data_IF_130924628845
#
_entry.id   IF_130924628845
#
_cell.length_a   1.000
_cell.length_b   1.000
_cell.length_c   1.000
_cell.angle_alpha   90.00
_cell.angle_beta   90.00
_cell.angle_gamma   90.00
#
_symmetry.space_group_name_H-M   'P 1'
#
loop_
_entity.id
_entity.type
_entity.pdbx_description
1 polymer ?
#
# COMPACT_ATOMS: atom_id res chain seq x y z
N UNK A 1 16.88 17.51 2.89
CA UNK A 1 16.16 16.24 3.02
C UNK A 1 14.90 16.07 2.90
N UNK A 2 13.93 15.65 2.56
CA UNK A 2 12.19 15.99 2.78
C UNK A 2 11.86 15.02 3.91
N UNK A 3 10.92 16.22 4.87
CA UNK A 3 10.46 15.53 6.29
C UNK A 3 9.06 14.91 5.78
N UNK A 4 8.82 14.80 4.08
CA UNK A 4 7.94 13.55 4.27
C UNK A 4 8.49 12.27 3.09
N UNK A 5 7.71 11.09 3.37
CA UNK A 5 8.01 9.92 3.22
C UNK A 5 6.57 9.62 2.63
N UNK A 6 6.50 9.09 1.08
CA UNK A 6 5.30 8.85 0.27
C UNK A 6 5.77 7.76 -0.18
N UNK A 7 4.61 6.57 0.48
CA UNK A 7 4.37 5.43 -0.10
C UNK A 7 3.37 5.32 -1.18
N UNK A 8 3.58 4.68 -2.66
CA UNK A 8 2.45 5.22 -3.62
C UNK A 8 2.13 3.42 -3.90
N UNK A 9 1.20 3.29 -4.16
CA UNK A 9 1.04 1.48 -5.02
C UNK A 9 -0.05 1.74 -6.07
N UNK A 10 0.26 1.02 -6.85
CA UNK A 10 -1.11 0.82 -8.10
C UNK A 10 -1.11 -0.58 -8.40
N UNK A 11 -2.08 -1.29 -8.17
CA UNK A 11 -2.76 -2.50 -8.91
C UNK A 11 -3.45 -2.32 -9.65
N UNK A 12 -3.34 -3.02 -10.92
CA UNK A 12 -3.85 -3.06 -12.16
C UNK A 12 -4.11 -4.63 -12.11
N UNK A 13 -3.25 -5.68 -12.34
CA UNK A 13 -3.20 -6.97 -13.07
C UNK A 13 -4.11 -7.97 -12.16
N UNK A 14 -5.09 -7.55 -11.33
CA UNK A 14 -5.52 -8.74 -10.85
C UNK A 14 -6.42 -9.96 -11.65
N UNK A 15 -6.32 -11.25 -10.82
CA UNK A 15 -6.87 -12.31 -11.98
C UNK A 15 -8.55 -11.63 -12.56
N UNK A 16 -8.65 -12.05 -13.84
CA UNK A 16 -10.11 -11.73 -14.27
C UNK A 16 -10.77 -12.72 -13.34
N UNK A 17 -12.06 -11.72 -13.10
CA UNK A 17 -12.75 -10.45 -14.03
C UNK A 17 -12.55 -9.32 -13.34
N UNK A 18 -11.30 -9.40 -12.30
CA UNK A 18 -11.23 -8.12 -11.68
C UNK A 18 -10.22 -7.11 -11.74
N UNK A 19 -10.10 -7.31 -13.39
CA UNK A 19 -8.42 -6.54 -13.58
C UNK A 19 -8.77 -4.99 -13.57
N UNK A 20 -7.50 -3.99 -13.42
CA UNK A 20 -8.12 -2.99 -13.67
C UNK A 20 -7.17 -2.15 -14.70
N UNK A 21 -7.99 -0.67 -14.95
CA UNK A 21 -6.44 -0.11 -16.39
C UNK A 21 -5.88 0.95 -15.79
N UNK A 22 -6.38 1.62 -14.86
CA UNK A 22 -6.19 3.00 -14.72
C UNK A 22 -5.28 3.11 -13.50
N UNK A 23 -5.27 2.41 -12.34
CA UNK A 23 -4.90 2.47 -10.98
C UNK A 23 -3.31 2.55 -10.95
N UNK A 24 -2.65 1.68 -12.33
CA UNK A 24 -0.61 2.37 -11.91
C UNK A 24 -0.77 4.03 -12.58
N UNK A 25 -1.54 4.25 -13.72
CA UNK A 25 -1.47 5.64 -14.34
C UNK A 25 -2.20 6.14 -13.12
N UNK A 26 -3.08 6.41 -12.04
CA UNK A 26 -3.49 7.52 -11.16
C UNK A 26 -2.36 7.18 -10.04
N UNK A 27 -1.42 6.22 -9.93
CA UNK A 27 -0.53 6.14 -8.83
C UNK A 27 0.42 6.67 -9.10
N UNK A 28 0.63 7.05 -10.81
CA UNK A 28 1.99 7.15 -11.20
C UNK A 28 1.60 8.82 -11.22
N UNK A 29 0.23 9.69 -11.39
CA UNK A 29 0.15 10.45 -11.31
C UNK A 29 0.25 11.10 -9.90
N UNK A 30 -0.07 10.93 -9.20
CA UNK A 30 0.31 11.01 -8.02
C UNK A 30 1.21 11.27 -7.36
N UNK A 31 2.01 10.09 -8.04
CA UNK A 31 3.93 10.01 -7.85
C UNK A 31 4.63 11.20 -7.92
N UNK A 32 4.07 11.88 -9.63
CA UNK A 32 4.45 12.60 -9.75
C UNK A 32 4.64 14.33 -9.46
N UNK A 33 3.31 14.35 -8.68
CA UNK A 33 2.77 15.35 -7.95
C UNK A 33 3.44 15.71 -6.56
N UNK A 34 4.03 14.36 -6.27
CA UNK A 34 4.80 14.05 -4.80
C UNK A 34 6.39 14.65 -5.16
N UNK A 35 6.63 14.18 -5.78
CA UNK A 35 8.06 14.16 -6.19
C UNK A 35 8.17 16.02 -6.45
N UNK A 36 7.48 16.46 -7.40
CA UNK A 36 7.61 17.99 -7.86
C UNK A 36 7.50 18.19 -6.35
N UNK A 37 6.55 18.04 -5.31
CA UNK A 37 6.50 18.89 -3.73
C UNK A 37 8.20 18.61 -3.25
N UNK A 38 8.99 17.95 -3.44
CA UNK A 38 10.10 17.31 -2.87
C UNK A 38 10.01 16.22 -1.95
N UNK A 39 8.74 15.64 -1.39
CA UNK A 39 8.92 14.40 -0.76
C UNK A 39 9.82 13.27 -1.25
N UNK A 40 10.28 12.27 -0.24
CA UNK A 40 11.25 11.08 -0.47
C UNK A 40 9.73 9.72 -1.31
N UNK A 41 9.92 10.04 -2.10
CA UNK A 41 9.04 8.85 -2.35
C UNK A 41 9.35 7.27 -3.29
N UNK A 42 8.50 6.39 -2.45
CA UNK A 42 9.06 5.15 -2.71
C UNK A 42 7.57 4.54 -3.48
N UNK A 43 7.45 3.91 -4.79
CA UNK A 43 6.37 3.41 -5.69
C UNK A 43 6.38 1.70 -6.01
N UNK A 44 5.41 1.55 -5.46
CA UNK A 44 5.09 -0.43 -5.76
C UNK A 44 4.13 -0.34 -7.15
N UNK A 45 4.10 -1.42 -8.04
CA UNK A 45 2.93 -1.53 -8.92
C UNK A 45 2.93 -3.21 -9.09
N UNK A 46 1.61 -3.20 -9.25
CA UNK A 46 1.35 -4.91 -8.96
C UNK A 46 1.83 -5.68 -8.07
N UNK A 47 1.61 -5.32 -7.27
CA UNK A 47 2.23 -5.95 -5.79
C UNK A 47 1.38 -6.98 -5.69
N UNK A 48 2.25 -8.00 -6.00
CA UNK A 48 1.89 -9.47 -5.79
C UNK A 48 2.02 -10.00 -3.70
N UNK A 49 1.79 -11.03 -3.68
CA UNK A 49 2.01 -11.42 -2.19
C UNK A 49 3.18 -11.41 -1.95
N UNK A 50 4.10 -12.08 -2.03
CA UNK A 50 5.47 -12.09 -1.86
C UNK A 50 5.79 -10.60 -1.76
N UNK A 51 5.54 -9.91 -2.58
CA UNK A 51 6.19 -7.85 -2.17
C UNK A 51 5.70 -7.51 -0.38
N UNK A 52 4.17 -8.32 0.26
CA UNK A 52 3.77 -7.59 0.82
C UNK A 52 4.63 -7.64 2.34
N UNK A 53 5.91 -8.00 2.49
CA UNK A 53 6.98 -8.62 3.30
C UNK A 53 7.97 -7.14 3.25
N UNK A 54 8.20 -7.00 2.20
CA UNK A 54 9.17 -5.81 1.66
C UNK A 54 8.44 -4.92 1.71
N UNK A 55 6.99 -4.36 1.22
CA UNK A 55 6.40 -3.15 1.34
C UNK A 55 6.26 -2.79 2.98
N UNK A 56 5.67 -3.49 3.95
CA UNK A 56 5.47 -3.43 5.05
C UNK A 56 6.95 -3.17 6.18
N UNK A 57 8.05 -3.66 5.71
CA UNK A 57 9.31 -3.69 5.54
C UNK A 57 9.97 -2.19 5.58
N UNK A 58 9.75 -1.79 4.46
CA UNK A 58 10.21 -0.10 3.74
C UNK A 58 9.40 0.90 4.69
N UNK A 59 8.38 0.82 4.72
CA UNK A 59 7.25 1.54 5.82
C UNK A 59 7.62 1.51 7.39
N UNK A 60 8.15 0.41 7.87
CA UNK A 60 9.01 0.61 9.06
C UNK A 60 10.23 0.85 9.02
N UNK A 61 10.82 0.71 8.34
CA UNK A 61 12.54 1.32 8.24
C UNK A 61 12.33 2.72 7.85
N UNK A 62 11.61 3.12 6.77
CA UNK A 62 11.61 4.58 6.36
C UNK A 62 11.22 5.77 7.51
N UNK A 63 9.71 5.28 7.94
CA UNK A 63 8.83 6.35 8.33
C UNK A 63 10.02 7.10 9.57
N UNK A 64 10.73 5.91 10.55
CA UNK A 64 12.13 6.81 11.70
C UNK A 64 12.45 7.77 11.50
N UNK A 65 12.74 8.31 10.10
CA UNK A 65 13.87 9.49 9.71
C UNK A 65 12.83 10.49 9.15
N UNK A 66 11.32 10.29 9.32
CA UNK A 66 10.18 11.40 8.31
C UNK A 66 9.35 11.73 9.67
N UNK A 67 8.71 13.19 9.43
CA UNK A 67 8.03 13.65 10.47
C UNK A 67 6.61 13.37 10.03
N UNK A 68 6.63 13.02 8.61
CA UNK A 68 5.25 13.00 7.54
C UNK A 68 5.58 11.47 6.80
N UNK A 69 4.19 10.90 6.85
CA UNK A 69 4.17 9.45 5.90
C UNK A 69 2.68 9.80 5.82
N UNK A 70 2.61 9.45 4.17
CA UNK A 70 1.43 9.57 2.95
C UNK A 70 1.57 8.02 2.51
N UNK A 71 0.16 7.01 3.21
CA UNK A 71 0.52 6.13 1.85
C UNK A 71 -0.55 6.56 0.47
N UNK A 72 -0.39 6.09 -0.43
CA UNK A 72 -1.33 6.57 -1.85
C UNK A 72 -1.99 4.98 -1.98
N UNK A 73 -2.95 4.42 -2.33
CA UNK A 73 -3.09 3.52 -3.04
C UNK A 73 -4.20 3.33 -4.03
N UNK A 74 -3.85 3.24 -5.28
CA UNK A 74 -5.05 2.85 -6.27
C UNK A 74 -5.26 1.20 -6.58
N UNK A 75 -6.59 0.72 -6.52
CA UNK A 75 -6.61 -0.79 -6.42
C UNK A 75 -7.87 -1.01 -6.03
N UNK A 76 -8.12 -2.26 -6.14
CA UNK A 76 -9.19 -2.91 -4.89
C UNK A 76 -9.01 -2.98 -3.60
N UNK A 77 -9.83 -2.39 -2.90
CA UNK A 77 -10.22 -2.02 -1.63
C UNK A 77 -11.29 -2.98 -0.85
N UNK A 78 -10.80 -3.74 0.20
CA UNK A 78 -11.81 -4.30 0.68
C UNK A 78 -12.13 -3.84 2.12
N UNK A 79 -13.00 -4.42 3.12
CA UNK A 79 -13.07 -4.45 4.27
C UNK A 79 -13.82 -5.63 4.72
N UNK A 80 -13.59 -5.78 5.56
CA UNK A 80 -13.73 -7.65 6.61
C UNK A 80 -13.50 -6.82 8.08
N UNK A 81 -14.65 -7.02 8.70
CA UNK A 81 -14.50 -6.90 9.99
C UNK A 81 -14.64 -5.77 10.75
N UNK A 82 -14.53 -4.53 9.99
CA UNK A 82 -13.63 -3.46 10.19
C UNK A 82 -12.39 -2.71 10.09
N UNK A 83 -11.70 -4.25 9.00
CA UNK A 83 -10.26 -4.12 8.88
C UNK A 83 -10.32 -3.67 7.58
N UNK A 84 -9.53 -2.80 6.48
CA UNK A 84 -9.76 -2.06 5.78
C UNK A 84 -8.27 -2.94 5.35
N UNK A 85 -8.26 -3.85 3.94
CA UNK A 85 -7.63 -4.78 3.57
C UNK A 85 -7.26 -4.19 1.74
N UNK A 86 -5.74 -3.98 1.65
CA UNK A 86 -5.30 -3.89 0.14
C UNK A 86 -5.01 -4.75 -0.38
N UNK A 87 -5.63 -5.48 -1.18
CA UNK A 87 -5.36 -6.98 -1.72
C UNK A 87 -4.00 -6.83 -2.87
N UNK A 88 -3.65 -7.54 -3.06
CA UNK A 88 -2.27 -8.43 -3.85
C UNK A 88 -3.13 -8.46 -5.26
N UNK A 89 -2.12 -8.34 -6.20
CA UNK A 89 -2.72 -8.56 -7.44
C UNK A 89 -2.96 -10.38 -7.70
N UNK A 90 -2.69 -11.25 -6.92
CA UNK A 90 -2.51 -12.70 -7.02
C UNK A 90 -3.60 -12.97 -5.91
N UNK A 91 -3.87 -12.37 -4.81
CA UNK A 91 -5.37 -12.55 -4.58
C UNK A 91 -6.94 -13.39 -5.18
N UNK A 92 -7.24 -13.90 -4.75
CA UNK A 92 -8.12 -14.93 -5.27
C UNK A 92 -9.31 -13.95 -4.78
N UNK A 93 -9.78 -12.83 -4.99
CA UNK A 93 -10.64 -12.03 -5.15
C UNK A 93 -12.47 -12.06 -4.96
N UNK A 94 -12.64 -13.20 -5.93
CA UNK A 94 -14.02 -13.93 -5.79
C UNK A 94 -14.15 -14.53 -4.53
N UNK A 95 -13.55 -15.70 -3.91
CA UNK A 95 -13.20 -16.12 -2.87
C UNK A 95 -12.77 -15.13 -1.52
N UNK A 96 -12.68 -14.02 -1.60
CA UNK A 96 -12.05 -13.43 -0.93
C UNK A 96 -12.64 -13.25 0.61
N UNK A 97 -12.34 -13.73 1.79
CA UNK A 97 -12.79 -13.93 3.14
C UNK A 97 -11.81 -13.28 4.01
N UNK A 98 -12.42 -13.11 5.85
CA UNK A 98 -11.05 -12.62 6.21
C UNK A 98 -9.75 -13.72 6.66
N UNK A 99 -9.69 -14.41 6.47
CA UNK A 99 -8.24 -15.79 6.31
C UNK A 99 -7.75 -15.29 5.25
N UNK A 100 -8.32 -15.45 3.63
CA UNK A 100 -7.54 -14.92 2.51
C UNK A 100 -7.39 -13.69 2.55
N UNK A 101 -7.78 -12.51 2.77
CA UNK A 101 -7.70 -11.17 3.21
C UNK A 101 -6.37 -10.77 4.06
N UNK A 102 -6.49 -11.82 5.44
CA UNK A 102 -5.31 -11.53 6.41
C UNK A 102 -4.08 -11.75 6.11
N UNK A 103 -3.55 -12.69 5.02
CA UNK A 103 -2.69 -13.49 4.73
C UNK A 103 -2.29 -12.72 2.89
N UNK A 104 -3.26 -12.84 2.08
CA UNK A 104 -2.88 -11.98 0.80
C UNK A 104 -3.11 -10.53 0.74
N UNK A 105 -3.18 -9.86 1.19
CA UNK A 105 -3.30 -8.44 1.65
C UNK A 105 -2.49 -7.52 2.46
N UNK A 106 -2.11 -6.23 2.07
CA UNK A 106 -1.66 -5.28 3.47
C UNK A 106 -2.77 -5.15 3.85
N UNK A 107 -2.72 -5.04 5.29
CA UNK A 107 -3.75 -4.98 6.17
C UNK A 107 -3.64 -3.26 7.04
N UNK A 108 -4.69 -1.98 6.56
CA UNK A 108 -4.25 -1.21 7.05
C UNK A 108 -3.94 -0.99 8.24
N UNK A 109 -4.49 -1.40 9.11
CA UNK A 109 -4.06 -1.87 10.76
C UNK A 109 -2.79 -2.35 10.94
N UNK A 110 -1.89 -3.19 10.26
CA UNK A 110 -0.82 -3.52 10.42
C UNK A 110 -0.06 -2.14 10.07
N UNK A 111 0.07 -1.69 9.16
CA UNK A 111 0.72 -0.12 9.12
C UNK A 111 0.20 0.79 10.20
N UNK A 112 -0.92 0.95 10.62
CA UNK A 112 -1.12 1.84 11.57
C UNK A 112 -0.76 1.40 12.78
N UNK A 113 -0.57 -0.05 13.13
CA UNK A 113 0.56 -1.13 14.66
C UNK A 113 1.69 -0.19 14.21
N UNK A 114 2.60 -0.27 13.31
CA UNK A 114 3.63 0.37 12.55
C UNK A 114 3.55 1.68 12.93
N UNK A 115 2.82 2.86 12.76
CA UNK A 115 2.87 4.12 12.94
C UNK A 115 3.25 4.51 14.24
N UNK A 116 2.20 3.81 15.35
CA UNK A 116 2.15 3.82 16.64
C UNK A 116 3.42 3.59 17.49
N UNK A 117 3.86 2.59 16.94
CA UNK A 117 5.02 2.06 17.60
C UNK A 117 6.17 3.24 17.37
N UNK A 118 6.35 3.46 16.29
CA UNK A 118 6.98 4.76 15.98
C UNK A 118 6.87 6.53 16.62
N UNK A 119 5.81 6.72 17.06
CA UNK A 119 5.15 8.10 17.78
C UNK A 119 5.64 7.28 19.25
N UNK A 120 5.34 6.52 19.66
CA UNK A 120 5.82 6.22 21.72
C UNK A 120 7.45 6.27 21.58
N UNK A 121 8.10 7.13 20.64
CA UNK A 121 9.66 6.72 20.81
C UNK A 121 9.81 8.47 20.89
#
# INVERSE_FOLDING_TARGET
MSDTFALIIGNNSYFEPFNLNNAIFDAQAIKNVFVNLGYDVVEYYDVDIAHIVEVLRVIKEKIKNYKHFILYYAGHGMECRGINYLPAIDCQLQFADEYSLSHQSIGLNEIMKILNENTEM
#
